data_IF_544659102428
#
_entry.id   IF_544659102428
#
_cell.length_a   1.000
_cell.length_b   1.000
_cell.length_c   1.000
_cell.angle_alpha   90.00
_cell.angle_beta   90.00
_cell.angle_gamma   90.00
#
_symmetry.space_group_name_H-M   'P 1'
#
loop_
_entity.id
_entity.type
_entity.pdbx_description
1 polymer ?
#
# COMPACT_ATOMS: atom_id res chain seq x y z
N UNK A 1 34.56 14.25 8.63
CA UNK A 1 33.68 14.17 9.19
C UNK A 1 32.72 14.54 8.32
N UNK A 2 32.57 14.96 7.20
CA UNK A 2 31.39 15.24 6.24
C UNK A 2 31.50 13.85 5.21
N UNK A 3 32.93 13.21 4.71
CA UNK A 3 33.02 11.78 4.40
C UNK A 3 32.84 10.51 5.35
N UNK A 4 33.24 10.79 6.32
CA UNK A 4 32.49 9.78 7.78
C UNK A 4 31.23 9.60 7.70
N UNK A 5 30.41 10.38 7.59
CA UNK A 5 28.75 10.64 7.66
C UNK A 5 28.34 10.12 6.37
N UNK A 6 28.53 10.34 5.31
CA UNK A 6 28.40 9.94 4.05
C UNK A 6 28.73 8.61 3.69
N UNK A 7 29.85 8.53 4.28
CA UNK A 7 30.10 6.69 3.86
C UNK A 7 29.39 5.61 5.17
N UNK A 8 28.86 6.68 6.16
CA UNK A 8 28.21 5.69 7.52
C UNK A 8 26.46 5.38 7.03
N UNK A 9 26.08 6.79 5.87
CA UNK A 9 24.46 6.37 5.73
C UNK A 9 24.36 5.79 4.42
N UNK A 10 25.69 5.87 3.43
CA UNK A 10 25.60 5.15 1.80
C UNK A 10 25.75 3.67 2.51
N UNK A 11 26.68 3.01 2.83
CA UNK A 11 27.59 1.95 3.29
C UNK A 11 26.53 1.19 4.75
N UNK A 12 25.32 1.89 5.13
CA UNK A 12 24.37 1.08 5.81
C UNK A 12 23.78 0.10 5.30
N UNK A 13 23.59 -0.89 6.02
CA UNK A 13 22.22 -2.42 5.33
C UNK A 13 22.03 -2.52 6.37
N UNK A 14 20.88 -3.07 6.27
CA UNK A 14 19.94 -3.45 7.52
C UNK A 14 20.07 -5.07 7.37
N UNK A 15 20.45 -5.50 8.63
CA UNK A 15 21.00 -6.62 9.12
C UNK A 15 20.02 -7.52 9.31
N UNK A 16 19.49 -8.36 9.15
CA UNK A 16 18.00 -9.03 8.90
C UNK A 16 18.13 -10.51 9.26
N UNK A 17 17.17 -11.98 9.76
CA UNK A 17 17.10 -12.68 9.10
C UNK A 17 15.52 -12.76 8.11
N UNK A 18 15.55 -13.84 7.88
CA UNK A 18 14.40 -14.69 6.46
C UNK A 18 13.76 -15.87 8.08
N UNK A 19 12.47 -15.57 8.40
CA UNK A 19 11.75 -16.73 9.39
C UNK A 19 10.51 -16.85 8.18
N UNK A 20 10.61 -18.35 7.96
CA UNK A 20 9.42 -19.32 7.62
C UNK A 20 8.27 -19.56 8.30
N UNK A 21 7.06 -18.91 8.21
CA UNK A 21 6.20 -18.86 8.87
C UNK A 21 5.23 -20.56 8.46
N UNK A 22 4.63 -21.23 9.65
CA UNK A 22 3.72 -21.96 8.98
C UNK A 22 2.79 -22.24 7.94
N UNK A 23 2.89 -21.23 7.29
CA UNK A 23 1.90 -21.01 5.93
C UNK A 23 3.33 -21.30 4.23
N UNK A 24 4.74 -21.34 4.77
CA UNK A 24 5.52 -20.78 4.08
C UNK A 24 5.84 -19.87 3.54
N UNK A 25 5.05 -18.56 4.23
CA UNK A 25 5.82 -17.60 4.11
C UNK A 25 7.01 -16.72 4.75
N UNK A 26 7.96 -16.00 4.05
CA UNK A 26 9.20 -15.52 4.49
C UNK A 26 8.68 -14.40 5.36
N UNK A 27 9.07 -14.30 6.30
CA UNK A 27 8.61 -12.93 7.21
C UNK A 27 10.61 -12.63 7.29
N UNK A 28 10.61 -11.13 7.29
CA UNK A 28 12.02 -10.61 7.71
C UNK A 28 11.70 -9.88 8.79
N UNK A 29 12.79 -10.09 9.75
CA UNK A 29 13.00 -9.70 11.22
C UNK A 29 14.36 -9.01 11.19
N UNK A 30 14.07 -8.00 11.31
CA UNK A 30 15.45 -6.70 11.46
C UNK A 30 15.68 -6.73 12.61
N UNK A 31 17.22 -6.67 12.58
CA UNK A 31 18.72 -6.97 13.57
C UNK A 31 18.83 -5.62 14.22
N UNK A 32 18.80 -4.49 13.04
CA UNK A 32 19.18 -2.77 13.54
C UNK A 32 18.03 -2.26 13.14
N UNK A 33 18.41 -1.46 13.66
CA UNK A 33 17.46 0.01 13.67
C UNK A 33 17.97 1.27 13.61
N UNK A 34 16.93 2.71 13.25
CA UNK A 34 17.54 3.28 13.06
C UNK A 34 18.13 4.37 13.70
N UNK A 35 18.23 4.21 15.52
CA UNK A 35 18.29 4.63 16.44
C UNK A 35 19.71 4.24 16.50
N UNK A 36 20.48 3.40 16.62
CA UNK A 36 22.01 2.84 16.72
C UNK A 36 22.37 3.98 15.08
N UNK A 37 21.56 4.06 14.20
CA UNK A 37 22.78 4.74 13.25
C UNK A 37 22.15 5.89 13.33
N UNK A 38 21.23 6.76 14.10
CA UNK A 38 20.65 8.32 14.50
C UNK A 38 22.43 8.67 15.03
N UNK A 39 22.38 7.82 16.43
CA UNK A 39 23.47 7.94 17.77
C UNK A 39 25.06 8.04 16.76
N UNK A 40 24.84 7.49 16.07
CA UNK A 40 26.50 7.39 15.63
C UNK A 40 26.09 8.99 14.56
N UNK A 41 25.35 9.19 13.79
CA UNK A 41 25.31 10.32 12.95
C UNK A 41 25.34 11.43 13.80
N UNK A 42 24.93 11.48 14.88
CA UNK A 42 24.83 12.85 16.01
C UNK A 42 25.44 12.97 16.06
N UNK A 43 26.82 12.14 16.68
CA UNK A 43 27.98 12.33 17.45
C UNK A 43 28.77 12.71 16.55
N UNK A 44 28.72 12.20 15.14
CA UNK A 44 29.82 12.96 14.50
C UNK A 44 29.35 14.10 13.80
N UNK A 45 28.27 14.73 14.23
CA UNK A 45 27.90 15.92 13.61
C UNK A 45 28.24 17.35 14.80
N UNK A 46 27.88 16.10 15.64
CA UNK A 46 28.75 17.54 16.96
C UNK A 46 30.23 17.90 16.97
N UNK A 47 31.06 16.93 16.07
CA UNK A 47 32.10 17.56 16.06
C UNK A 47 32.23 18.47 14.59
N UNK A 48 31.33 18.48 13.83
CA UNK A 48 31.24 19.53 12.82
C UNK A 48 30.76 20.62 13.44
N UNK A 49 31.41 22.17 12.43
CA UNK A 49 31.10 23.53 13.10
C UNK A 49 29.89 23.87 12.25
N UNK A 50 30.25 23.60 11.20
CA UNK A 50 29.38 24.06 10.26
C UNK A 50 27.94 23.30 9.94
N UNK A 51 27.33 23.27 10.92
CA UNK A 51 25.81 22.73 10.55
C UNK A 51 25.20 22.83 9.57
N UNK A 52 25.45 24.05 8.83
CA UNK A 52 24.68 24.19 7.50
C UNK A 52 24.66 23.30 6.46
N UNK A 53 25.93 23.24 6.15
CA UNK A 53 27.10 22.02 5.20
C UNK A 53 26.19 20.81 5.80
N UNK A 54 26.12 20.28 7.01
CA UNK A 54 25.54 18.90 7.33
C UNK A 54 24.51 18.85 6.37
N UNK A 55 23.49 19.44 6.32
CA UNK A 55 22.37 19.65 6.18
C UNK A 55 22.47 19.55 4.79
N UNK A 56 23.29 20.19 3.91
CA UNK A 56 23.19 20.02 2.53
C UNK A 56 23.56 18.70 1.94
N UNK A 57 24.47 18.26 2.71
CA UNK A 57 24.83 16.74 2.56
C UNK A 57 24.09 15.72 2.56
N UNK A 58 22.70 15.71 3.93
CA UNK A 58 22.20 14.90 4.20
C UNK A 58 20.65 15.02 3.11
N UNK A 59 21.02 16.34 2.31
CA UNK A 59 19.93 16.17 0.64
C UNK A 59 20.63 15.58 -0.15
N UNK A 60 21.99 15.86 -0.49
CA UNK A 60 22.49 14.90 -1.49
C UNK A 60 22.43 13.18 -1.43
N UNK A 61 22.30 12.64 0.31
CA UNK A 61 22.58 11.86 0.33
C UNK A 61 21.31 11.21 0.15
N UNK A 62 20.01 12.03 0.28
CA UNK A 62 18.64 11.76 0.05
C UNK A 62 18.29 10.98 -1.19
N UNK A 63 18.80 11.33 -2.15
CA UNK A 63 19.01 11.13 -3.58
C UNK A 63 19.22 9.53 -4.10
N UNK A 64 20.58 8.92 -3.53
CA UNK A 64 21.32 8.03 -3.73
C UNK A 64 21.30 7.22 -2.61
N UNK A 65 20.49 6.90 -1.54
CA UNK A 65 20.05 6.16 -1.04
C UNK A 65 19.29 5.16 -1.81
N UNK A 66 19.52 3.94 -1.03
CA UNK A 66 18.72 2.70 -1.46
C UNK A 66 17.49 2.72 -0.58
N UNK A 67 16.53 2.65 -1.67
CA UNK A 67 14.78 3.26 -1.59
C UNK A 67 14.22 2.06 -0.67
N UNK A 68 14.73 1.37 -0.51
CA UNK A 68 14.34 -0.08 0.72
C UNK A 68 15.01 0.52 2.57
N UNK A 69 16.08 1.57 2.27
CA UNK A 69 16.62 1.48 3.44
C UNK A 69 15.83 2.47 4.56
N UNK A 70 15.00 2.16 4.54
CA UNK A 70 13.58 3.22 5.50
C UNK A 70 14.70 3.77 6.40
N UNK A 71 15.22 3.06 7.34
CA UNK A 71 15.72 3.59 8.72
C UNK A 71 16.95 4.90 8.28
N UNK A 72 17.36 4.69 6.76
CA UNK A 72 19.00 5.62 6.59
C UNK A 72 17.89 7.26 6.57
N UNK A 73 16.64 6.87 5.73
CA UNK A 73 15.48 8.12 5.62
C UNK A 73 15.13 8.60 6.54
N UNK A 74 14.91 7.45 7.75
CA UNK A 74 14.02 8.14 9.48
C UNK A 74 15.58 8.94 9.64
N UNK A 75 16.49 8.25 10.07
CA UNK A 75 17.79 8.86 10.40
C UNK A 75 17.87 10.21 9.88
N UNK A 76 18.29 10.05 8.30
CA UNK A 76 18.53 11.78 8.08
C UNK A 76 16.97 12.78 8.28
N UNK A 77 15.82 12.03 8.56
CA UNK A 77 14.88 13.07 8.88
C UNK A 77 15.04 13.24 10.34
N UNK A 78 15.14 12.75 11.16
CA UNK A 78 15.34 12.71 12.63
C UNK A 78 16.40 14.17 12.49
N UNK A 79 18.01 14.08 11.71
CA UNK A 79 18.71 14.48 12.07
C UNK A 79 18.51 16.26 11.64
N UNK A 80 17.61 16.37 10.56
CA UNK A 80 17.19 17.29 9.55
C UNK A 80 16.09 18.63 10.76
N UNK A 81 15.24 17.52 11.24
CA UNK A 81 14.14 18.02 11.77
C UNK A 81 14.70 18.94 13.27
N UNK A 82 16.04 18.47 14.06
CA UNK A 82 16.74 19.29 14.41
C UNK A 82 17.40 20.04 14.71
N UNK A 83 17.16 20.55 13.28
CA UNK A 83 17.78 21.95 12.60
C UNK A 83 16.31 23.10 12.30
N UNK A 84 16.01 24.12 13.82
CA UNK A 84 14.74 24.87 13.52
C UNK A 84 14.96 25.96 11.87
N UNK A 85 16.40 26.38 11.31
CA UNK A 85 16.50 26.83 10.33
C UNK A 85 16.04 26.13 8.84
N UNK A 86 15.82 24.79 8.30
CA UNK A 86 15.75 24.25 7.36
C UNK A 86 14.81 23.52 7.81
N UNK A 87 13.13 24.38 7.06
CA UNK A 87 11.84 24.04 6.50
C UNK A 87 11.86 22.82 5.40
N UNK A 88 12.31 21.35 6.24
CA UNK A 88 11.41 20.63 5.03
C UNK A 88 10.24 20.73 5.90
N UNK A 89 9.04 21.28 5.30
CA UNK A 89 7.71 21.29 5.89
C UNK A 89 7.05 20.44 5.64
N UNK A 90 6.62 19.43 6.98
CA UNK A 90 5.14 19.25 6.94
C UNK A 90 5.41 17.49 6.56
N UNK A 91 6.43 17.12 5.83
CA UNK A 91 6.64 16.31 4.84
C UNK A 91 5.79 14.33 5.22
N UNK A 92 4.84 14.60 4.62
CA UNK A 92 4.36 13.18 4.75
C UNK A 92 5.37 11.96 5.15
N UNK A 93 6.65 12.56 4.50
CA UNK A 93 7.71 11.23 4.20
C UNK A 93 7.97 10.19 5.69
N UNK A 94 8.09 11.01 7.17
CA UNK A 94 8.05 10.89 8.23
C UNK A 94 7.16 9.16 8.38
N UNK A 95 5.79 10.09 8.37
CA UNK A 95 4.49 9.21 8.38
C UNK A 95 4.28 7.64 7.56
N UNK A 96 5.08 8.30 6.58
CA UNK A 96 4.50 7.11 5.01
C UNK A 96 5.94 6.21 5.23
N UNK A 97 6.97 6.77 5.95
CA UNK A 97 8.37 5.58 6.40
C UNK A 97 7.96 4.87 7.09
N UNK A 98 7.42 5.42 8.73
CA UNK A 98 6.98 4.30 9.53
C UNK A 98 5.71 3.63 9.04
N UNK A 99 4.30 3.84 7.84
CA UNK A 99 3.66 3.26 7.68
C UNK A 99 4.12 2.01 7.04
N UNK A 100 5.36 2.39 5.85
CA UNK A 100 6.15 1.28 5.12
C UNK A 100 6.65 1.00 5.52
N UNK A 101 7.48 0.62 7.03
CA UNK A 101 8.38 -0.06 7.69
C UNK A 101 7.55 -1.25 8.41
N UNK A 102 6.15 -1.18 8.96
CA UNK A 102 5.02 -1.80 9.47
C UNK A 102 4.50 -2.60 8.22
N UNK A 103 4.65 -2.34 7.18
CA UNK A 103 3.67 -2.66 5.75
C UNK A 103 4.56 -4.11 5.37
N UNK A 104 3.87 -4.96 5.40
CA UNK A 104 4.38 -6.49 4.41
C UNK A 104 3.53 -6.16 3.00
N UNK A 105 5.15 -6.07 2.11
CA UNK A 105 4.54 -6.57 0.86
C UNK A 105 3.70 -7.69 0.37
N UNK A 106 2.60 -8.00 -0.29
CA UNK A 106 1.66 -9.51 -0.61
C UNK A 106 1.92 -9.28 -2.36
N UNK A 107 2.27 -8.33 -2.99
CA UNK A 107 2.98 -8.76 -4.46
C UNK A 107 4.47 -9.00 -4.65
N UNK A 108 4.87 -9.14 -5.85
CA UNK A 108 6.48 -9.20 -6.36
C UNK A 108 6.75 -7.87 -6.45
N UNK A 109 8.14 -7.44 -6.64
CA UNK A 109 8.55 -5.66 -7.45
C UNK A 109 7.56 -6.25 -9.10
N UNK A 110 7.15 -4.81 -8.84
CA UNK A 110 6.98 -4.53 -10.55
C UNK A 110 7.96 -4.03 -11.40
N UNK A 111 7.82 -4.54 -12.41
CA UNK A 111 8.65 -4.06 -13.75
C UNK A 111 9.08 -3.03 -13.93
N UNK A 112 8.03 -2.09 -13.42
CA UNK A 112 8.19 -0.07 -12.93
C UNK A 112 9.35 0.07 -12.18
N UNK A 113 9.07 -0.53 -11.16
CA UNK A 113 10.13 -0.50 -9.75
C UNK A 113 11.37 -1.45 -10.02
N UNK A 114 11.42 -1.94 -11.13
CA UNK A 114 12.85 -3.11 -11.29
C UNK A 114 13.64 -1.92 -12.61
N UNK A 115 12.76 -1.42 -13.23
CA UNK A 115 13.33 -0.01 -14.16
C UNK A 115 13.75 1.30 -13.48
N UNK A 116 12.67 1.62 -12.43
CA UNK A 116 13.23 2.73 -11.39
C UNK A 116 14.77 2.49 -10.68
N UNK A 117 14.97 1.27 -10.09
CA UNK A 117 15.87 0.60 -9.39
C UNK A 117 17.29 0.90 -10.20
N UNK A 118 17.28 -0.36 -11.73
CA UNK A 118 18.35 0.26 -12.34
C UNK A 118 19.54 1.60 -13.28
N UNK A 119 17.71 2.10 -13.18
CA UNK A 119 18.59 4.18 -13.51
C UNK A 119 18.98 4.62 -11.97
N UNK A 120 18.05 4.04 -11.23
CA UNK A 120 19.03 4.58 -10.00
C UNK A 120 20.83 3.90 -9.06
N UNK A 121 20.44 2.62 -9.67
CA UNK A 121 21.97 2.05 -9.33
C UNK A 121 22.33 1.09 -10.81
N UNK A 122 22.58 2.02 -11.48
CA UNK A 122 23.04 0.90 -12.95
C UNK A 122 23.95 0.28 -12.56
N UNK A 123 25.03 0.15 -11.41
CA UNK A 123 26.19 -0.59 -11.19
C UNK A 123 25.67 -2.02 -10.88
N UNK A 124 23.98 -1.59 -10.27
CA UNK A 124 23.92 -3.13 -9.89
C UNK A 124 23.10 -4.16 -10.73
N UNK A 125 23.73 -5.57 -10.15
CA UNK A 125 23.15 -6.80 -11.52
C UNK A 125 22.33 -7.56 -10.71
N UNK A 126 21.41 -6.42 -9.78
CA UNK A 126 20.04 -7.61 -9.24
C UNK A 126 19.52 -6.88 -8.52
N UNK A 127 18.26 -6.46 -8.36
CA UNK A 127 17.92 -6.12 -7.37
C UNK A 127 17.42 -6.66 -5.60
N UNK A 128 17.31 -4.92 -4.59
CA UNK A 128 17.58 -5.34 -3.36
C UNK A 128 16.83 -6.57 -3.34
N UNK A 129 17.77 -7.72 -2.26
CA UNK A 129 16.74 -8.93 -1.65
C UNK A 129 15.22 -8.44 -0.76
N UNK A 130 15.72 -7.10 0.02
CA UNK A 130 14.44 -6.27 0.43
C UNK A 130 13.12 -6.18 -0.36
N UNK A 131 13.30 -5.97 -1.62
CA UNK A 131 12.10 -6.10 -2.45
C UNK A 131 11.24 -6.55 -2.33
N UNK A 132 11.92 -8.18 -1.74
CA UNK A 132 10.33 -9.15 -1.64
C UNK A 132 9.36 -8.70 -0.32
N UNK A 133 10.39 -7.85 0.55
CA UNK A 133 9.68 -7.72 2.02
C UNK A 133 8.62 -5.83 2.13
N UNK A 134 9.73 -5.39 1.23
CA UNK A 134 9.28 -3.78 1.32
C UNK A 134 8.67 -3.24 -0.26
N UNK A 135 8.07 -2.27 -0.17
CA UNK A 135 7.83 -1.54 -1.13
C UNK A 135 8.65 -0.47 -1.15
N UNK A 136 8.99 0.51 -2.55
CA UNK A 136 9.84 1.36 -2.95
C UNK A 136 9.67 2.87 -2.19
N UNK A 137 10.41 3.07 -1.11
CA UNK A 137 10.04 4.90 -0.74
C UNK A 137 10.64 5.77 -2.09
N UNK A 138 9.90 6.09 -2.38
CA UNK A 138 10.09 7.25 -3.80
C UNK A 138 8.97 7.90 -4.11
N UNK A 139 9.63 8.95 -4.72
CA UNK A 139 8.76 10.07 -5.16
C UNK A 139 7.14 9.98 -5.89
N UNK A 140 7.36 8.66 -6.22
CA UNK A 140 5.66 7.87 -6.89
C UNK A 140 4.81 7.77 -5.95
N UNK A 141 4.96 7.76 -4.80
CA UNK A 141 4.35 6.97 -3.61
C UNK A 141 3.37 8.81 -2.90
N UNK A 142 4.04 10.19 -3.63
CA UNK A 142 3.18 10.81 -3.53
C UNK A 142 2.83 11.87 -4.49
N UNK A 143 2.60 11.30 -5.69
CA UNK A 143 1.92 11.66 -6.62
C UNK A 143 0.57 10.58 -6.87
N UNK A 144 -0.21 11.35 -8.10
CA UNK A 144 -1.62 10.41 -8.19
C UNK A 144 -1.24 8.96 -9.44
N UNK A 145 -0.17 8.81 -9.43
CA UNK A 145 0.37 7.27 -9.89
C UNK A 145 1.02 6.20 -9.19
N UNK A 146 0.64 7.11 -7.64
CA UNK A 146 0.77 5.99 -6.58
C UNK A 146 -0.09 4.63 -6.75
N UNK A 147 -0.68 4.30 -7.38
CA UNK A 147 -1.73 3.44 -8.16
C UNK A 147 -1.24 2.34 -8.67
N UNK A 148 0.09 3.03 -9.39
CA UNK A 148 0.62 1.72 -9.74
C UNK A 148 1.53 0.83 -8.87
N UNK A 149 1.88 1.24 -7.86
CA UNK A 149 2.71 0.25 -6.81
C UNK A 149 1.25 -0.05 -5.80
N UNK A 150 0.24 0.43 -5.47
CA UNK A 150 -0.56 0.28 -4.17
C UNK A 150 -1.64 -0.92 -4.96
N UNK A 151 -1.74 -0.84 -6.24
CA UNK A 151 -2.38 -1.67 -7.52
C UNK A 151 -2.65 -3.27 -6.93
N UNK A 152 -1.49 -4.01 -7.23
CA UNK A 152 -0.73 -4.79 -7.18
C UNK A 152 -1.09 -5.66 -5.56
N UNK A 153 -0.70 -4.25 -4.61
CA UNK A 153 -1.08 -4.54 -3.38
C UNK A 153 -2.22 -5.13 -2.29
N UNK A 154 -3.53 -4.14 -3.11
CA UNK A 154 -4.45 -4.12 -2.48
C UNK A 154 -5.49 -6.00 -3.01
N UNK A 155 -5.69 -5.97 -1.85
CA UNK A 155 -6.22 -7.51 -1.69
C UNK A 155 -7.45 -7.09 -0.68
N UNK A 156 -8.77 -8.55 -0.21
CA UNK A 156 -9.34 -8.37 0.76
C UNK A 156 -8.55 -8.84 2.13
N UNK A 157 -7.36 -9.24 2.11
CA UNK A 157 -6.58 -9.32 3.09
C UNK A 157 -5.71 -8.41 3.43
N UNK A 158 -5.64 -7.25 2.86
CA UNK A 158 -4.61 -5.99 2.64
C UNK A 158 -5.17 -4.69 2.55
N UNK A 159 -6.64 -4.98 2.64
CA UNK A 159 -7.10 -3.37 2.37
C UNK A 159 -6.90 -2.58 3.46
N UNK A 160 -7.38 -2.66 4.60
CA UNK A 160 -7.19 -2.43 6.08
C UNK A 160 -6.16 -1.69 6.44
N UNK A 161 -5.03 -2.51 5.80
CA UNK A 161 -3.63 -1.73 6.67
C UNK A 161 -3.53 -0.69 5.79
N UNK A 162 -4.29 -0.41 4.53
CA UNK A 162 -3.60 0.98 3.65
C UNK A 162 -4.76 1.71 4.08
N UNK A 163 -5.78 2.09 4.88
CA UNK A 163 -6.66 3.08 5.42
C UNK A 163 -5.47 3.95 6.70
N UNK A 164 -4.68 3.48 6.89
CA UNK A 164 -3.86 4.58 7.64
C UNK A 164 -2.92 5.23 6.74
N UNK A 165 -2.53 4.43 5.81
CA UNK A 165 -1.93 5.29 4.23
C UNK A 165 -2.73 6.22 4.06
N UNK A 166 -4.14 6.20 4.00
CA UNK A 166 -5.23 7.46 3.58
C UNK A 166 -4.79 8.37 3.99
N UNK A 167 -4.60 8.49 5.53
CA UNK A 167 -4.81 9.68 6.67
C UNK A 167 -3.35 10.34 6.00
N UNK A 168 -2.01 9.80 5.77
CA UNK A 168 -1.25 10.47 5.17
C UNK A 168 -1.27 11.17 4.12
N UNK A 169 -1.71 10.05 2.68
CA UNK A 169 -1.84 10.53 1.71
C UNK A 169 -3.34 10.96 0.86
N UNK A 170 -4.18 11.79 1.67
CA UNK A 170 -5.22 12.51 1.66
C UNK A 170 -5.72 12.55 0.20
N UNK A 171 -4.97 13.22 -0.42
CA UNK A 171 -4.86 13.71 -1.92
C UNK A 171 -5.42 13.08 -2.77
N UNK A 172 -4.71 11.83 -2.53
CA UNK A 172 -4.29 11.28 -3.71
C UNK A 172 -5.08 9.34 -3.54
N UNK A 173 -4.85 8.95 -2.32
CA UNK A 173 -5.74 7.66 -1.74
C UNK A 173 -6.86 7.80 -0.90
N UNK A 174 -8.20 7.41 -1.44
CA UNK A 174 -9.46 7.29 -1.00
C UNK A 174 -9.82 6.10 -0.85
N UNK A 175 -10.19 5.80 0.81
CA UNK A 175 -10.30 4.45 1.24
C UNK A 175 -11.62 3.60 -0.01
N UNK A 176 -12.94 4.78 -0.35
CA UNK A 176 -13.51 3.92 -1.20
C UNK A 176 -13.13 3.60 -2.55
N UNK A 177 -11.58 4.13 -2.96
CA UNK A 177 -11.05 3.61 -4.11
C UNK A 177 -10.39 2.19 -3.53
N UNK A 178 -10.05 2.09 -2.46
CA UNK A 178 -8.95 0.94 -2.28
C UNK A 178 -10.04 -0.04 -1.93
N UNK A 179 -11.35 -0.18 -1.24
CA UNK A 179 -12.40 -0.74 -1.32
C UNK A 179 -12.61 -1.57 -2.61
N UNK A 180 -12.82 -0.40 -3.50
CA UNK A 180 -13.10 -0.78 -4.48
C UNK A 180 -12.20 -1.86 -5.70
N UNK A 181 -11.36 -1.28 -5.32
CA UNK A 181 -9.68 -2.44 -6.10
C UNK A 181 -9.48 -3.61 -5.47
N UNK A 182 -10.22 -3.85 -3.76
CA UNK A 182 -9.55 -4.83 -3.12
C UNK A 182 -10.79 -6.04 -3.38
N UNK A 183 -12.44 -5.22 -3.82
CA UNK A 183 -13.39 -6.19 -4.85
C UNK A 183 -12.70 -6.83 -6.40
N UNK A 184 -12.56 -5.63 -6.82
CA UNK A 184 -12.27 -5.73 -8.04
C UNK A 184 -11.18 -7.22 -8.57
N UNK A 185 -9.93 -6.74 -7.69
CA UNK A 185 -9.24 -8.02 -7.51
C UNK A 185 -9.77 -9.38 -7.14
N UNK A 186 -10.87 -9.75 -6.30
CA UNK A 186 -11.69 -10.84 -6.21
C UNK A 186 -12.41 -11.33 -7.61
N UNK A 187 -12.58 -10.37 -8.60
CA UNK A 187 -13.41 -10.68 -9.80
C UNK A 187 -11.76 -11.23 -10.77
N UNK A 188 -10.97 -10.46 -10.87
CA UNK A 188 -9.70 -10.43 -11.84
C UNK A 188 -8.82 -12.14 -11.10
N UNK A 189 -8.97 -12.14 -10.04
CA UNK A 189 -7.91 -13.20 -9.58
C UNK A 189 -8.67 -15.10 -10.15
N UNK A 190 -9.78 -14.44 -10.62
CA UNK A 190 -10.21 -16.19 -10.57
C UNK A 190 -10.86 -16.91 -9.78
N UNK A 191 -10.88 -16.88 -9.07
CA UNK A 191 -11.33 -17.19 -7.56
C UNK A 191 -13.04 -18.11 -7.96
N UNK A 192 -13.52 -17.01 -8.39
CA UNK A 192 -14.92 -16.96 -8.68
C UNK A 192 -15.38 -17.67 -10.50
N UNK A 193 -14.22 -18.15 -11.04
CA UNK A 193 -14.46 -18.86 -11.95
C UNK A 193 -15.00 -20.70 -11.90
N UNK A 194 -16.02 -20.83 -12.01
CA UNK A 194 -16.07 -22.29 -12.55
C UNK A 194 -16.33 -22.49 -13.89
N UNK A 195 -15.10 -23.98 -14.25
CA UNK A 195 -15.03 -23.77 -15.77
C UNK A 195 -16.35 -25.02 -16.26
N UNK A 196 -17.10 -25.31 -15.17
CA UNK A 196 -18.45 -26.56 -15.24
C UNK A 196 -19.45 -25.89 -15.81
N UNK A 197 -20.09 -24.89 -15.94
CA UNK A 197 -20.93 -23.72 -16.65
C UNK A 197 -22.50 -24.57 -15.85
N UNK A 198 -22.30 -24.92 -14.98
CA UNK A 198 -23.42 -26.09 -14.51
C UNK A 198 -23.80 -24.80 -13.24
N UNK A 199 -25.44 -25.68 -13.19
CA UNK A 199 -26.20 -25.08 -11.50
C UNK A 199 -25.44 -25.51 -10.54
N UNK A 200 -24.91 -24.75 -10.02
CA UNK A 200 -24.66 -25.12 -8.36
C UNK A 200 -25.54 -25.20 -7.28
N UNK A 201 -25.61 -25.88 -6.61
CA UNK A 201 -26.64 -26.12 -5.25
C UNK A 201 -26.11 -25.35 -4.21
N UNK A 202 -24.91 -25.49 -3.96
CA UNK A 202 -24.43 -25.47 -2.64
C UNK A 202 -23.63 -24.49 -2.84
N UNK A 203 -23.61 -23.58 -1.72
CA UNK A 203 -22.81 -22.18 -1.96
C UNK A 203 -21.26 -22.41 -1.39
N UNK A 204 -20.72 -21.67 -1.86
CA UNK A 204 -18.50 -22.55 -1.95
C UNK A 204 -18.14 -20.95 -1.46
N UNK A 205 -18.60 -19.75 -1.48
CA UNK A 205 -17.95 -18.70 -1.61
C UNK A 205 -18.67 -17.77 -0.29
N UNK A 206 -19.47 -18.68 0.97
CA UNK A 206 -20.17 -17.86 1.75
C UNK A 206 -18.84 -16.96 2.79
N UNK A 207 -17.65 -17.48 3.16
CA UNK A 207 -16.96 -16.58 3.85
C UNK A 207 -16.29 -15.38 2.74
N UNK A 208 -16.12 -15.86 1.54
CA UNK A 208 -16.00 -14.88 0.60
C UNK A 208 -17.12 -13.47 0.55
N UNK A 209 -17.73 -14.13 0.23
CA UNK A 209 -18.96 -12.67 0.49
C UNK A 209 -18.95 -11.77 1.71
N UNK A 210 -18.59 -12.49 2.76
CA UNK A 210 -18.79 -11.70 4.21
C UNK A 210 -17.81 -10.76 3.95
N UNK A 211 -16.51 -11.25 3.54
CA UNK A 211 -15.68 -10.03 3.93
C UNK A 211 -15.67 -9.17 2.55
N UNK A 212 -16.42 -8.98 1.44
CA UNK A 212 -16.47 -8.26 0.21
C UNK A 212 -17.61 -7.27 1.26
N UNK A 213 -18.76 -8.09 1.93
CA UNK A 213 -19.69 -6.98 2.49
C UNK A 213 -18.71 -6.32 3.89
N UNK A 214 -17.75 -6.69 3.99
CA UNK A 214 -17.12 -6.01 5.16
C UNK A 214 -16.52 -4.86 4.43
N UNK A 215 -15.40 -5.27 3.42
CA UNK A 215 -14.93 -4.29 2.40
C UNK A 215 -15.79 -3.28 1.77
N UNK A 216 -17.38 -3.50 1.64
CA UNK A 216 -17.43 -2.22 0.41
C UNK A 216 -18.27 -1.71 1.65
N UNK A 217 -18.85 -2.34 3.14
CA UNK A 217 -19.21 -0.94 4.15
C UNK A 217 -18.59 -0.17 4.38
N UNK A 218 -17.29 -0.03 4.00
CA UNK A 218 -16.11 1.37 4.14
C UNK A 218 -16.24 1.70 2.79
N UNK A 219 -17.25 1.81 2.13
CA UNK A 219 -17.24 2.81 0.90
C UNK A 219 -18.49 3.89 1.28
N UNK A 220 -17.87 5.37 1.17
CA UNK A 220 -19.12 5.98 1.58
C UNK A 220 -19.64 6.45 0.54
N UNK A 221 -19.42 6.50 -0.79
CA UNK A 221 -20.45 6.62 -1.95
C UNK A 221 -21.34 5.22 -2.11
N UNK A 222 -22.39 5.62 -2.12
CA UNK A 222 -23.17 3.97 -2.19
C UNK A 222 -23.42 3.92 -3.91
N UNK A 223 -23.43 4.98 -4.86
CA UNK A 223 -23.14 4.41 -5.91
C UNK A 223 -22.35 3.31 -6.54
N UNK A 224 -21.08 3.93 -6.21
CA UNK A 224 -20.08 2.94 -6.17
C UNK A 224 -19.97 1.58 -5.20
N UNK A 225 -20.50 2.02 -4.49
CA UNK A 225 -20.46 0.25 -3.26
C UNK A 225 -21.97 -0.20 -4.16
N UNK A 226 -22.93 -0.01 -4.85
CA UNK A 226 -23.39 -0.83 -5.55
C UNK A 226 -22.95 -1.30 -6.98
N UNK A 227 -22.42 -0.63 -7.31
CA UNK A 227 -21.90 -0.70 -9.30
C UNK A 227 -20.84 -1.84 -8.95
N UNK A 228 -19.64 -1.58 -7.83
CA UNK A 228 -18.86 -2.74 -7.33
C UNK A 228 -19.71 -4.72 -6.77
N UNK A 229 -20.67 -4.17 -6.47
CA UNK A 229 -21.22 -5.49 -5.85
C UNK A 229 -21.76 -5.85 -7.00
N UNK A 230 -22.50 -5.36 -7.55
CA UNK A 230 -23.33 -5.49 -9.19
C UNK A 230 -22.17 -6.47 -10.10
N UNK A 231 -21.10 -5.74 -10.03
CA UNK A 231 -19.59 -6.41 -10.95
C UNK A 231 -19.62 -7.69 -10.24
N UNK A 232 -19.23 -7.61 -9.21
CA UNK A 232 -18.94 -9.05 -8.46
C UNK A 232 -20.26 -9.81 -8.85
N UNK A 233 -21.48 -10.20 -8.77
CA UNK A 233 -22.26 -10.60 -8.68
C UNK A 233 -22.62 -11.54 -10.70
N UNK A 234 -22.55 -9.87 -11.60
CA UNK A 234 -22.21 -10.49 -13.00
C UNK A 234 -21.05 -11.45 -13.00
N UNK A 235 -19.81 -11.63 -11.97
CA UNK A 235 -18.97 -12.74 -12.41
C UNK A 235 -18.67 -13.99 -11.92
N UNK A 236 -19.99 -13.96 -10.42
CA UNK A 236 -20.17 -15.10 -10.27
C UNK A 236 -20.76 -16.34 -10.87
N UNK A 237 -20.13 -17.34 -10.55
CA UNK A 237 -21.24 -18.31 -11.13
C UNK A 237 -22.81 -18.88 -10.62
N UNK A 238 -23.50 -19.56 -11.91
CA UNK A 238 -24.56 -19.51 -11.55
C UNK A 238 -24.67 -20.46 -10.39
N UNK A 239 -25.76 -20.34 -9.78
CA UNK A 239 -25.97 -21.32 -8.68
C UNK A 239 -26.33 -20.75 -7.53
N UNK A 240 -26.18 -21.05 -6.18
CA UNK A 240 -26.16 -20.62 -4.94
C UNK A 240 -25.56 -19.18 -4.83
N UNK A 241 -24.33 -19.37 -5.30
CA UNK A 241 -23.33 -18.47 -4.60
C UNK A 241 -23.99 -16.95 -5.92
N UNK A 242 -24.35 -17.30 -7.01
CA UNK A 242 -25.05 -15.64 -7.39
C UNK A 242 -26.37 -15.41 -7.13
N UNK A 243 -26.86 -16.53 -6.44
CA UNK A 243 -28.21 -15.70 -5.35
C UNK A 243 -27.39 -15.36 -4.49
N UNK A 244 -26.97 -15.86 -3.98
CA UNK A 244 -26.08 -14.92 -2.22
C UNK A 244 -25.28 -13.72 -2.77
N UNK A 245 -24.78 -13.42 -3.94
CA UNK A 245 -23.92 -12.43 -4.75
C UNK A 245 -25.39 -11.11 -5.39
N UNK A 246 -26.54 -11.76 -5.55
CA UNK A 246 -28.17 -10.88 -5.94
C UNK A 246 -28.26 -10.27 -4.90
N UNK A 247 -28.52 -11.23 -3.68
CA UNK A 247 -28.92 -10.55 -1.97
C UNK A 247 -27.89 -9.71 -1.87
N UNK A 248 -26.60 -9.74 -2.30
CA UNK A 248 -25.92 -8.69 -1.53
C UNK A 248 -25.95 -7.26 -2.44
N UNK A 249 -26.26 -7.35 -3.89
CA UNK A 249 -26.39 -6.35 -4.66
C UNK A 249 -27.72 -5.61 -4.18
N UNK A 250 -29.01 -6.52 -3.95
CA UNK A 250 -30.20 -5.92 -3.92
C UNK A 250 -30.08 -5.09 -2.06
N UNK A 251 -29.73 -5.34 -1.62
CA UNK A 251 -29.12 -4.85 -0.25
C UNK A 251 -28.69 -3.46 -0.11
N UNK A 252 -27.51 -3.24 -1.22
CA UNK A 252 -26.55 -1.83 -1.48
C UNK A 252 -27.58 -0.81 -2.50
N UNK A 253 -28.39 -1.72 -3.38
CA UNK A 253 -29.19 -0.96 -4.36
C UNK A 253 -30.44 -0.69 -3.61
N UNK A 254 -30.53 -0.92 -2.63
CA UNK A 254 -31.94 -0.94 -1.79
C UNK A 254 -31.21 0.66 -1.09
N UNK A 255 -30.26 0.55 -0.36
CA UNK A 255 -29.73 1.62 0.53
C UNK A 255 -29.78 2.45 0.11
N UNK A 256 -29.00 2.37 -1.69
CA UNK A 256 -28.93 3.54 -2.32
C UNK A 256 -30.28 4.46 -3.29
N UNK A 257 -31.21 3.48 -2.84
CA UNK A 257 -32.52 4.19 -3.35
C UNK A 257 -33.53 4.96 -2.23
N UNK A 258 -33.17 4.08 -0.62
CA UNK A 258 -33.63 5.18 0.16
C UNK A 258 -32.99 6.40 0.60
N UNK A 259 -31.76 6.26 -0.09
CA UNK A 259 -30.36 7.76 0.45
C UNK A 259 -31.34 8.80 -0.61
N UNK A 260 -31.75 8.16 -2.39
CA UNK A 260 -31.89 8.73 -3.38
C UNK A 260 -33.67 8.67 -3.74
N UNK A 261 -34.36 8.50 -2.94
CA UNK A 261 -36.08 7.90 -3.47
C UNK A 261 -36.48 9.10 -4.48
N UNK A 262 -35.89 10.34 -5.25
CA UNK A 262 -36.67 10.98 -5.66
C UNK A 262 -35.82 10.65 -7.15
N UNK A 263 -34.58 10.26 -7.82
CA UNK A 263 -33.98 9.64 -8.67
C UNK A 263 -34.63 8.76 -9.43
N UNK A 264 -35.13 9.15 -10.52
CA UNK A 264 -35.61 8.27 -11.59
C UNK A 264 -34.68 7.19 -11.78
N UNK A 265 -33.64 7.54 -12.18
CA UNK A 265 -32.21 6.45 -12.86
C UNK A 265 -32.25 5.60 -11.33
N UNK A 266 -31.56 6.00 -9.79
CA UNK A 266 -31.97 5.11 -9.18
C UNK A 266 -33.68 3.97 -9.17
N UNK A 267 -34.22 4.15 -9.13
CA UNK A 267 -35.30 3.73 -9.30
C UNK A 267 -35.69 2.71 -10.54
N UNK A 268 -35.02 3.03 -11.44
CA UNK A 268 -34.89 1.93 -12.70
C UNK A 268 -33.53 0.87 -12.16
N UNK A 269 -32.46 1.36 -11.61
CA UNK A 269 -31.02 0.73 -11.11
C UNK A 269 -31.33 -0.57 -10.25
N UNK A 270 -32.15 -0.52 -9.21
CA UNK A 270 -33.23 -1.09 -8.40
C UNK A 270 -33.96 -1.78 -8.57
N UNK A 271 -34.87 -1.65 -9.80
CA UNK A 271 -35.91 -2.75 -10.30
C UNK A 271 -34.88 -3.95 -11.08
N UNK A 272 -33.81 -3.33 -11.85
CA UNK A 272 -33.13 -4.45 -12.14
C UNK A 272 -32.53 -5.59 -11.60
N UNK A 273 -32.30 -5.45 -10.40
CA UNK A 273 -31.67 -6.64 -9.27
C UNK A 273 -32.75 -6.58 -8.16
N UNK A 274 -33.89 -6.05 -8.43
CA UNK A 274 -35.13 -6.86 -7.10
C UNK A 274 -36.04 -7.78 -8.15
#
# INVERSE_FOLDING_TARGET
YYEIIYSTLINWKPDYDCKMDLNGKKNLILKNDENSLHTKCQEIINYIKDKESAFVMMNQIWDVVNFYHYEVFICILKIVSNNSKTERPGTLDLPMLLFLKNYRRFSPPSQSEEEQWYSTFPDSQVLDPLSEFRLPFIKILFTDDIWSIIRPEINLKSYKYWFDATNILRKNLKQDNICIYAVKEVVSSKILEDTSGNWILYPKFEDLFAEVDECVQNISDLEKATSVIYNLMYHTPNGADKVNAAQLSYKYAQKYKEQNPNSTDVVKAYIKVK
#
